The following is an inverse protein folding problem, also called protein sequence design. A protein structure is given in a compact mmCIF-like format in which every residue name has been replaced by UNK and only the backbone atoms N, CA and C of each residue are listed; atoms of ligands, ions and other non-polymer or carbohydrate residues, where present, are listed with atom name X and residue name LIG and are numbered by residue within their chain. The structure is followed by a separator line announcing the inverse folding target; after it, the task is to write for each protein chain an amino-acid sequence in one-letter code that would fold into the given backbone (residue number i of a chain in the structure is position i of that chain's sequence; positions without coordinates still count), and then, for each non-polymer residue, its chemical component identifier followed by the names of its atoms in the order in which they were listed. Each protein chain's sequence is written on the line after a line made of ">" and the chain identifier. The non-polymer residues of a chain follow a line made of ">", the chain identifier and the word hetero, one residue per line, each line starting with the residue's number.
data_IF_027256931395
#
_entry.id   IF_027256931395
#
_cell.length_a   1.000
_cell.length_b   1.000
_cell.length_c   1.000
_cell.angle_alpha   90.00
_cell.angle_beta   90.00
_cell.angle_gamma   90.00
#
_symmetry.space_group_name_H-M   'P 1'
#
loop_
_entity.id
_entity.type
_entity.pdbx_description
1 polymer ?
#
# COMPACT_ATOMS: atom_id res chain seq x y z
N UNK A 1 11.89 12.91 5.88
CA UNK A 1 11.67 11.82 5.68
C UNK A 1 11.04 10.77 6.80
N UNK A 2 10.05 10.19 6.81
CA UNK A 2 9.57 9.40 7.91
C UNK A 2 9.48 7.67 7.37
N UNK A 3 9.73 6.90 8.44
CA UNK A 3 10.05 5.51 8.06
C UNK A 3 8.76 4.90 8.40
N UNK A 4 7.96 3.90 7.93
CA UNK A 4 7.14 3.04 8.56
C UNK A 4 7.47 1.45 8.57
N UNK A 5 7.75 0.52 9.53
CA UNK A 5 8.03 -0.68 9.91
C UNK A 5 6.96 -1.50 9.62
N UNK A 6 6.76 -2.72 8.86
CA UNK A 6 5.81 -2.90 8.59
C UNK A 6 5.94 -4.44 8.90
N UNK A 7 6.85 -5.05 9.76
CA UNK A 7 7.51 -6.65 9.79
C UNK A 7 6.53 -7.33 10.31
N UNK A 8 5.51 -6.57 11.05
CA UNK A 8 4.58 -7.34 11.67
C UNK A 8 3.23 -7.13 10.83
N UNK A 9 3.57 -6.73 9.83
CA UNK A 9 1.78 -6.33 8.89
C UNK A 9 2.03 -6.21 7.31
N UNK A 10 3.32 -7.27 6.98
CA UNK A 10 3.75 -7.30 5.72
C UNK A 10 2.47 -7.53 4.40
N UNK A 11 1.63 -8.51 5.19
CA UNK A 11 0.64 -8.93 4.34
C UNK A 11 -0.07 -7.72 4.34
N UNK A 12 -0.37 -6.19 4.82
CA UNK A 12 -1.21 -5.29 4.19
C UNK A 12 -0.13 -4.10 3.75
N UNK A 13 1.13 -4.16 3.94
CA UNK A 13 2.22 -3.65 3.73
C UNK A 13 1.59 -2.29 2.10
N UNK A 14 1.38 -2.64 1.42
CA UNK A 14 1.09 -2.14 0.14
C UNK A 14 -0.58 -1.19 -0.18
N UNK A 15 -1.39 -2.14 0.31
CA UNK A 15 -2.55 -1.18 0.37
C UNK A 15 -2.19 -0.39 1.53
N UNK A 16 -1.78 -0.03 2.96
CA UNK A 16 -1.55 0.60 3.78
C UNK A 16 -0.47 2.11 3.24
N UNK A 17 0.94 1.57 2.27
CA UNK A 17 1.38 2.40 2.03
C UNK A 17 0.59 3.77 1.03
N UNK A 18 0.22 2.91 -0.09
CA UNK A 18 -1.19 3.67 -0.62
C UNK A 18 -1.94 4.53 0.27
N UNK A 19 -2.89 4.21 1.25
CA UNK A 19 -3.88 4.63 1.61
C UNK A 19 -3.07 6.02 2.42
N UNK A 20 -2.06 5.58 3.27
CA UNK A 20 -1.15 6.64 4.18
C UNK A 20 -0.19 7.42 3.28
N UNK A 21 -0.03 7.55 2.40
CA UNK A 21 1.02 8.72 1.08
C UNK A 21 -0.29 9.19 0.84
N UNK A 22 -1.71 8.47 0.53
CA UNK A 22 -2.87 9.53 0.23
C UNK A 22 -3.24 10.85 0.97
N UNK A 23 -3.16 10.29 1.82
CA UNK A 23 -3.82 11.03 3.11
C UNK A 23 -3.08 12.01 3.76
N UNK A 24 -1.47 11.64 3.40
CA UNK A 24 -0.81 12.89 4.23
C UNK A 24 -0.19 13.53 3.00
N UNK A 25 -0.12 13.49 1.80
CA UNK A 25 0.51 13.78 0.71
C UNK A 25 1.53 13.67 0.64
N UNK A 26 2.25 12.39 0.81
CA UNK A 26 3.85 12.19 0.67
C UNK A 26 3.98 11.36 -0.45
N UNK A 27 4.97 11.40 -0.97
CA UNK A 27 6.23 10.59 -1.58
C UNK A 27 6.38 9.07 -1.18
N UNK A 28 5.70 8.07 -1.53
CA UNK A 28 5.98 6.97 -0.96
C UNK A 28 7.45 6.45 -1.24
N UNK A 29 8.18 5.17 -0.49
CA UNK A 29 9.28 4.56 -1.78
C UNK A 29 8.71 2.96 -0.47
N UNK A 30 8.83 2.43 -1.57
CA UNK A 30 8.28 0.89 -0.97
C UNK A 30 9.81 0.00 -0.55
N UNK A 31 9.81 -0.74 0.10
CA UNK A 31 11.05 -1.85 0.79
C UNK A 31 10.86 -2.89 1.60
N UNK A 32 11.41 -3.96 1.39
CA UNK A 32 11.62 -5.50 2.23
C UNK A 32 11.01 -4.54 3.73
N UNK A 33 9.99 -5.23 4.58
CA UNK A 33 9.49 -4.99 5.21
C UNK A 33 9.14 -3.41 5.86
N UNK A 34 9.77 -2.28 5.00
CA UNK A 34 9.06 -1.03 5.45
C UNK A 34 8.68 -0.59 4.38
N UNK A 35 8.31 0.95 4.42
CA UNK A 35 8.00 1.45 3.51
C UNK A 35 8.92 3.13 3.88
N UNK A 36 9.13 4.06 3.44
CA UNK A 36 9.49 5.38 3.59
C UNK A 36 8.44 6.35 3.22
N UNK A 37 8.08 7.56 3.35
CA UNK A 37 7.17 8.99 2.98
C UNK A 37 8.18 9.88 3.08
N UNK A 38 8.60 10.49 2.26
CA UNK A 38 8.91 12.18 2.03
C UNK A 38 8.33 12.65 1.65
N UNK A 39 8.68 14.31 1.92
CA UNK A 39 7.76 15.22 1.19
C UNK A 39 7.87 15.70 0.25
N UNK A 40 6.97 16.63 -0.39
CA UNK A 40 6.60 16.65 -2.19
C UNK A 40 7.84 17.79 -2.27
N UNK A 41 8.04 18.93 -1.65
CA UNK A 41 9.15 19.33 -1.31
C UNK A 41 10.00 19.75 -0.68
N UNK A 42 11.55 19.83 -0.83
CA UNK A 42 11.91 19.89 0.91
C UNK A 42 12.01 20.78 1.94
N UNK A 43 11.49 21.89 1.69
CA UNK A 43 10.95 23.05 2.69
C UNK A 43 10.14 22.04 3.49
N UNK A 44 9.33 21.18 3.14
CA UNK A 44 8.21 20.86 4.44
C UNK A 44 8.74 19.89 4.95
N UNK A 45 7.94 19.58 6.06
CA UNK A 45 7.68 18.49 6.89
C UNK A 45 6.67 17.76 6.76
N UNK A 46 6.90 15.99 7.21
CA UNK A 46 5.53 15.69 6.95
C UNK A 46 4.91 15.36 8.47
N UNK A 47 3.68 15.74 8.84
CA UNK A 47 3.36 15.30 10.11
C UNK A 47 3.47 14.52 10.73
N UNK A 48 4.06 13.80 11.40
CA UNK A 48 4.33 12.53 12.18
C UNK A 48 2.56 12.26 12.92
N UNK A 49 2.04 12.90 13.70
CA UNK A 49 0.60 12.47 14.18
C UNK A 49 -0.54 12.14 12.79
N UNK A 50 -0.16 13.12 12.09
CA UNK A 50 -1.01 12.44 10.74
C UNK A 50 -0.75 11.35 10.13
N UNK A 51 0.40 11.20 10.14
CA UNK A 51 0.51 9.42 9.63
C UNK A 51 0.21 8.77 10.78
N UNK A 52 0.20 9.00 11.77
CA UNK A 52 0.28 7.88 12.58
C UNK A 52 -1.54 7.49 13.25
N UNK A 53 -1.88 8.53 12.90
CA UNK A 53 -3.61 8.68 12.78
C UNK A 53 -4.22 8.08 11.14
N UNK A 54 -3.52 8.25 10.41
CA UNK A 54 -3.97 7.62 8.87
C UNK A 54 -4.12 6.12 9.18
N UNK A 55 -2.72 5.35 9.70
CA UNK A 55 -2.67 3.92 9.72
C UNK A 55 -3.52 3.36 11.14
N UNK A 56 -3.73 4.49 11.89
CA UNK A 56 -5.22 3.81 13.51
C UNK A 56 -5.92 3.49 12.29
N UNK A 57 -6.64 4.44 11.44
CA UNK A 57 -8.11 4.76 10.57
C UNK A 57 -7.88 3.78 9.90
N UNK A 58 -6.72 3.22 8.97
CA UNK A 58 -6.77 2.15 8.07
C UNK A 58 -7.03 1.17 9.22
N UNK A 59 -5.78 0.85 10.41
CA UNK A 59 -6.42 -0.81 11.10
C UNK A 59 -7.61 -0.99 11.18
N UNK A 60 -8.18 0.36 11.96
CA UNK A 60 -9.55 0.95 12.23
C UNK A 60 -10.67 0.00 10.66
N UNK A 61 -10.47 0.54 9.93
CA UNK A 61 -11.80 0.18 8.70
C UNK A 61 -11.34 -1.07 8.52
N UNK A 62 -10.12 -2.11 9.29
CA UNK A 62 -9.75 -3.46 8.69
C UNK A 62 -10.02 -4.37 9.65
N UNK A 63 -10.73 -3.83 11.04
CA UNK A 63 -11.06 -4.43 11.88
C UNK A 63 -9.92 -4.80 13.02
N UNK A 64 -9.00 -4.60 12.69
CA UNK A 64 -7.42 -4.56 13.42
C UNK A 64 -7.38 -3.33 14.65
N UNK A 65 -7.90 -2.55 14.85
CA UNK A 65 -7.60 -1.53 15.91
C UNK A 65 -6.96 -2.20 17.11
N UNK A 66 -7.99 -3.10 17.55
CA UNK A 66 -7.58 -3.35 18.70
C UNK A 66 -6.34 -4.59 18.87
N UNK A 67 -5.84 -5.08 17.80
CA UNK A 67 -4.72 -6.19 17.96
C UNK A 67 -3.55 -5.44 17.47
N UNK A 68 -3.18 -4.18 16.99
CA UNK A 68 -1.99 -3.42 16.72
C UNK A 68 -1.71 -2.31 17.36
N UNK A 69 -0.94 -2.02 17.97
CA UNK A 69 -0.44 -1.05 18.47
C UNK A 69 0.27 -0.24 17.30
N UNK A 70 0.46 1.39 17.29
CA UNK A 70 1.21 2.14 16.11
C UNK A 70 1.77 2.95 17.10
N UNK A 71 3.69 2.55 17.50
CA UNK A 71 3.95 3.24 18.16
C UNK A 71 5.29 4.09 17.26
N UNK A 72 5.64 5.30 17.61
CA UNK A 72 6.43 6.62 16.90
C UNK A 72 7.77 6.98 17.82
N UNK A 73 9.09 6.03 17.49
CA UNK A 73 10.13 7.01 17.81
C UNK A 73 11.09 7.28 16.81
N UNK A 74 11.00 8.60 17.55
CA UNK A 74 12.43 9.27 16.34
C UNK A 74 11.38 9.53 14.92
N UNK A 75 12.21 9.05 13.95
CA UNK A 75 11.66 9.42 12.48
C UNK A 75 11.37 7.97 11.73
N UNK A 76 10.86 7.12 12.99
CA UNK A 76 10.47 5.59 12.46
C UNK A 76 9.18 5.22 13.46
N UNK A 77 8.33 4.95 12.44
CA UNK A 77 6.42 4.34 13.20
C UNK A 77 7.01 2.75 13.20
N UNK A 78 6.45 2.53 13.77
CA UNK A 78 6.55 0.61 14.29
C UNK A 78 4.84 0.50 14.53
N UNK A 79 4.17 -0.67 13.27
CA UNK A 79 3.48 -1.30 14.01
C UNK A 79 3.63 -2.41 14.79
N UNK A 80 2.75 -2.91 15.76
CA UNK A 80 3.44 -3.89 16.51
C UNK A 80 1.84 -4.70 17.13
N UNK A 81 1.82 -5.99 16.88
CA UNK A 81 0.72 -7.03 17.22
C UNK A 81 0.72 -6.94 19.03
N UNK A 82 -0.28 -6.92 19.16
CA UNK A 82 -0.34 -6.83 20.83
C UNK A 82 -0.66 -8.07 21.47
N UNK A 83 -1.04 -9.37 20.85
CA UNK A 83 -1.65 -10.89 21.25
C UNK A 83 -0.62 -11.81 20.53
N UNK A 84 0.43 -11.20 19.31
CA UNK A 84 0.62 -12.44 18.46
C UNK A 84 0.43 -12.30 17.28
N UNK A 85 -0.68 -11.97 17.13
CA UNK A 85 -1.93 -12.00 15.90
C UNK A 85 -1.26 -11.94 14.67
N UNK A 86 -1.33 -12.13 13.81
CA UNK A 86 -0.52 -12.02 12.49
C UNK A 86 -1.79 -11.79 11.43
N UNK A 87 -1.48 -10.72 10.32
CA UNK A 87 -2.87 -10.34 9.75
C UNK A 87 -2.89 -11.22 8.52
N UNK A 88 -3.78 -12.37 8.57
CA UNK A 88 -3.74 -13.40 7.20
C UNK A 88 -4.91 -12.59 5.85
N UNK A 89 -4.34 -11.99 5.60
CA UNK A 89 -5.05 -11.51 4.26
C UNK A 89 -4.80 -12.43 3.18
N UNK A 90 -5.60 -12.86 2.41
CA UNK A 90 -5.61 -13.69 1.34
C UNK A 90 -4.97 -12.44 0.60
N UNK A 91 -3.95 -13.12 -0.19
CA UNK A 91 -3.27 -11.57 -1.48
C UNK A 91 -4.59 -11.63 -2.67
N UNK A 92 -4.59 -10.83 -2.57
CA UNK A 92 -5.63 -10.38 -3.98
C UNK A 92 -4.57 -11.27 -4.78
N UNK A 93 -4.67 -12.05 -6.28
CA UNK A 93 -3.96 -11.97 -7.36
C UNK A 93 -3.73 -10.83 -7.75
N UNK A 94 -2.36 -10.32 -7.67
CA UNK A 94 -2.33 -9.18 -8.54
C UNK A 94 -2.87 -10.03 -10.26
N UNK A 95 -3.71 -9.05 -10.42
CA UNK A 95 -4.49 -9.42 -11.59
C UNK A 95 -4.09 -9.20 -12.80
N UNK A 96 -3.74 -10.62 -12.87
CA UNK A 96 -2.99 -10.87 -14.18
C UNK A 96 -3.10 -9.70 -16.11
N UNK A 97 -2.55 -8.96 -16.21
CA UNK A 97 -2.91 -7.89 -17.07
C UNK A 97 -2.61 -8.93 -18.54
N UNK A 98 -3.34 -8.63 -18.94
CA UNK A 98 -3.31 -8.93 -21.11
C UNK A 98 -2.53 -7.93 -21.72
N UNK A 99 -1.59 -8.04 -22.34
CA UNK A 99 -1.38 -7.23 -23.15
C UNK A 99 -1.26 -7.28 -24.48
N UNK A 100 -1.33 -6.69 -25.66
CA UNK A 100 -1.78 -6.82 -27.22
C UNK A 100 -0.45 -6.53 -27.81
N UNK A 101 0.31 -7.01 -28.40
CA UNK A 101 1.52 -6.97 -29.18
C UNK A 101 1.21 -5.98 -30.27
N UNK A 102 0.31 -5.95 -30.39
CA UNK A 102 0.00 -5.43 -32.09
C UNK A 102 -0.21 -3.64 -32.28
N UNK A 103 -0.41 -3.04 -30.97
CA UNK A 103 -0.74 -1.77 -30.39
C UNK A 103 -0.83 -1.09 -29.09
N UNK A 104 -0.37 -2.52 -27.80
CA UNK A 104 -0.21 -1.90 -26.61
C UNK A 104 -1.66 -1.80 -25.57
N UNK A 105 -2.52 -2.34 -25.97
CA UNK A 105 -3.82 -2.40 -25.53
C UNK A 105 -3.74 -3.25 -24.29
N UNK A 106 -3.63 -2.34 -22.86
CA UNK A 106 -3.98 -3.70 -21.77
C UNK A 106 -5.25 -3.78 -21.39
N UNK A 107 -5.48 -4.70 -20.46
CA UNK A 107 -6.45 -5.08 -19.81
C UNK A 107 -6.31 -6.21 -18.64
N UNK A 108 -7.15 -5.94 -17.95
CA UNK A 108 -7.46 -7.12 -16.76
C UNK A 108 -8.27 -8.52 -17.15
N UNK A 109 -9.24 -8.07 -18.14
CA UNK A 109 -10.33 -9.19 -18.49
C UNK A 109 -10.01 -9.68 -19.96
N UNK A 110 -9.85 -11.28 -19.74
CA UNK A 110 -9.32 -12.21 -20.97
C UNK A 110 -10.71 -11.80 -21.91
N UNK A 111 -12.13 -11.75 -21.43
CA UNK A 111 -12.38 -11.43 -23.11
C UNK A 111 -12.94 -10.22 -23.43
N UNK A 112 -11.88 -9.06 -22.69
CA UNK A 112 -11.62 -7.88 -23.76
C UNK A 112 -10.33 -8.04 -24.64
N UNK A 113 -9.45 -8.59 -23.85
CA UNK A 113 -8.41 -8.83 -24.61
C UNK A 113 -8.41 -9.92 -25.81
N UNK A 114 -9.30 -10.86 -25.76
CA UNK A 114 -9.89 -12.02 -26.95
C UNK A 114 -10.45 -11.34 -28.11
N UNK A 115 -11.44 -10.05 -27.49
CA UNK A 115 -12.48 -9.18 -28.61
C UNK A 115 -11.16 -8.05 -29.02
N UNK A 116 -10.38 -7.82 -28.49
CA UNK A 116 -9.20 -6.93 -29.15
C UNK A 116 -8.49 -7.70 -30.22
N UNK A 117 -8.03 -8.76 -29.89
CA UNK A 117 -7.48 -9.51 -30.76
C UNK A 117 -8.11 -9.55 -31.99
N UNK A 118 -9.39 -10.08 -31.96
CA UNK A 118 -10.15 -10.04 -32.90
C UNK A 118 -9.79 -9.06 -34.20
N UNK A 119 -9.85 -7.71 -33.63
CA UNK A 119 -10.02 -6.68 -34.23
C UNK A 119 -8.95 -6.58 -35.32
N UNK A 120 -7.87 -7.30 -35.47
CA UNK A 120 -6.76 -7.15 -35.72
C UNK A 120 -6.80 -8.23 -37.16
N UNK A 121 -7.63 -9.25 -37.00
CA UNK A 121 -8.06 -10.19 -37.69
C UNK A 121 -8.98 -9.90 -38.29
N UNK A 122 -9.64 -8.71 -38.65
CA UNK A 122 -10.65 -8.43 -39.36
C UNK A 122 -10.30 -7.81 -40.73
#
# INVERSE_FOLDING_TARGET
>A
MLTVDCSEVESIKHELLVYVSDQVAAVPTLKIGEFTLSPIEDSQSIDKNEVIDAIKEFLDSIGESRNFAVISNSNVILIKSLSGKTIERKAKPVAEMFSCAHCGFVTQYEVEYNNHQKIHYL
#
